data_IF_931396677943
#
_entry.id   IF_931396677943
#
_cell.length_a   1.000
_cell.length_b   1.000
_cell.length_c   1.000
_cell.angle_alpha   90.00
_cell.angle_beta   90.00
_cell.angle_gamma   90.00
#
_symmetry.space_group_name_H-M   'P 1'
#
loop_
_entity.id
_entity.type
_entity.pdbx_description
1 polymer ?
#
# COMPACT_ATOMS: atom_id res chain seq x y z
N UNK A 1 7.00 -2.86 1.96
CA UNK A 1 6.38 -1.57 2.26
C UNK A 1 5.51 -1.57 3.25
N UNK A 2 4.79 -1.81 3.98
CA UNK A 2 4.24 -1.93 5.70
C UNK A 2 5.45 -1.79 6.70
N UNK A 3 6.22 -2.70 6.60
CA UNK A 3 6.88 -2.98 7.88
C UNK A 3 7.82 -1.60 7.83
N UNK A 4 9.25 -1.20 6.63
CA UNK A 4 9.78 0.11 6.06
C UNK A 4 8.91 1.24 6.80
N UNK A 5 7.69 1.55 6.55
CA UNK A 5 6.84 2.64 6.73
C UNK A 5 6.49 2.38 8.24
N UNK A 6 6.27 1.14 8.92
CA UNK A 6 6.24 1.25 10.64
C UNK A 6 7.83 1.59 10.89
N UNK A 7 8.40 1.74 10.45
CA UNK A 7 10.09 1.79 11.04
C UNK A 7 10.40 2.77 11.19
N UNK A 8 9.99 3.58 9.30
CA UNK A 8 10.13 5.43 9.52
C UNK A 8 9.25 6.25 10.22
N UNK A 9 8.05 5.62 10.68
CA UNK A 9 7.25 6.18 11.64
C UNK A 9 7.69 6.20 12.58
N UNK A 10 8.73 5.02 13.33
CA UNK A 10 9.38 5.15 14.66
C UNK A 10 10.41 5.94 14.70
N UNK A 11 11.19 6.09 13.56
CA UNK A 11 12.66 6.63 13.73
C UNK A 11 11.96 8.29 13.65
N UNK A 12 10.74 8.83 13.11
CA UNK A 12 10.65 10.22 12.87
C UNK A 12 9.93 10.34 14.55
N UNK A 13 9.80 9.71 15.93
CA UNK A 13 9.36 9.64 16.65
C UNK A 13 8.07 10.27 17.03
N UNK A 14 7.72 11.75 17.93
CA UNK A 14 6.40 12.17 17.93
C UNK A 14 5.87 12.68 16.26
N UNK A 15 6.67 12.99 15.35
CA UNK A 15 6.37 13.44 14.44
C UNK A 15 5.46 12.17 13.70
N UNK A 16 6.18 11.21 13.92
CA UNK A 16 5.60 9.80 13.47
C UNK A 16 4.14 9.55 13.57
N UNK A 17 3.47 10.50 14.57
CA UNK A 17 1.73 10.65 14.60
C UNK A 17 1.74 11.46 13.20
N UNK A 18 2.00 12.39 12.50
CA UNK A 18 1.74 13.04 11.46
C UNK A 18 1.48 12.47 9.91
N UNK A 19 2.17 10.72 10.24
CA UNK A 19 2.06 9.84 8.83
C UNK A 19 0.95 9.27 8.88
N UNK A 20 0.45 9.50 8.26
CA UNK A 20 -1.05 8.45 7.90
C UNK A 20 0.07 7.52 6.43
N UNK A 21 -0.15 5.72 6.72
CA UNK A 21 0.02 5.04 6.00
C UNK A 21 -1.68 4.67 5.62
N UNK A 22 -1.14 4.92 3.92
CA UNK A 22 -2.45 3.72 3.35
C UNK A 22 -2.20 2.73 2.14
N UNK A 23 -2.52 1.30 2.70
CA UNK A 23 -2.21 0.72 1.42
C UNK A 23 -3.53 -0.11 1.05
N UNK A 24 -3.44 0.27 -0.22
CA UNK A 24 -4.51 -0.29 -1.38
C UNK A 24 -4.12 -1.54 -2.14
N UNK A 25 -5.38 -2.28 -2.16
CA UNK A 25 -5.37 -3.94 -2.39
C UNK A 25 -5.14 -3.60 -3.95
N UNK A 26 -4.53 -4.61 -4.70
CA UNK A 26 -4.66 -4.55 -6.25
C UNK A 26 -5.45 -5.84 -6.56
N UNK A 27 -5.98 -6.72 -5.08
CA UNK A 27 -6.56 -7.95 -5.40
C UNK A 27 -7.66 -8.09 -4.39
N UNK A 28 -8.90 -7.11 -4.75
CA UNK A 28 -9.79 -7.40 -4.37
C UNK A 28 -10.75 -8.13 -4.21
N UNK A 29 -10.35 -9.30 -4.86
CA UNK A 29 -11.21 -10.90 -5.00
C UNK A 29 -11.16 -11.17 -3.82
N UNK A 30 -9.89 -11.30 -3.64
CA UNK A 30 -8.57 -12.09 -2.24
C UNK A 30 -9.21 -11.01 -0.83
N UNK A 31 -8.70 -10.16 -0.92
CA UNK A 31 -8.91 -8.93 -0.21
C UNK A 31 -10.05 -8.15 0.68
N UNK A 32 -10.64 -9.07 1.22
CA UNK A 32 -11.76 -7.97 1.75
C UNK A 32 -11.83 -7.33 2.91
N UNK A 33 -12.52 -6.41 2.98
CA UNK A 33 -12.37 -5.66 3.98
C UNK A 33 -11.31 -5.37 5.10
N UNK A 34 -11.93 -6.76 6.28
CA UNK A 34 -11.90 -7.43 7.49
C UNK A 34 -10.64 -8.00 7.03
N UNK A 35 -10.12 -9.22 6.29
CA UNK A 35 -8.55 -9.05 6.20
C UNK A 35 -7.89 -8.63 5.81
N UNK A 36 -8.24 -7.23 4.96
CA UNK A 36 -6.83 -6.49 4.60
C UNK A 36 -6.57 -5.09 5.98
N UNK A 37 -7.92 -4.75 6.66
CA UNK A 37 -7.36 -4.38 7.81
C UNK A 37 -6.66 -5.08 8.98
N UNK A 38 -7.28 -6.22 9.01
CA UNK A 38 -6.19 -7.27 10.10
C UNK A 38 -4.83 -7.12 9.68
N UNK A 39 -4.79 -7.25 8.23
CA UNK A 39 -3.31 -7.58 7.54
C UNK A 39 -2.96 -5.86 7.93
N UNK A 40 -2.97 -4.78 7.90
CA UNK A 40 -2.16 -3.85 7.45
C UNK A 40 -2.39 -3.48 9.26
N UNK A 41 -2.81 -3.66 10.68
CA UNK A 41 -3.09 -2.93 11.84
C UNK A 41 -2.01 -4.24 12.19
N UNK A 42 -1.52 -5.52 11.68
CA UNK A 42 -0.48 -6.17 12.02
C UNK A 42 0.81 -5.30 12.42
N UNK A 43 0.84 -4.41 11.29
CA UNK A 43 2.09 -3.27 11.48
C UNK A 43 1.96 -2.32 12.36
N UNK A 44 1.04 -1.88 11.99
CA UNK A 44 0.92 -0.61 13.08
C UNK A 44 -0.70 -0.20 13.51
N UNK A 45 -1.30 -0.71 14.60
CA UNK A 45 -2.69 -0.09 14.70
C UNK A 45 -3.41 1.06 13.85
N UNK A 46 -2.97 2.30 13.66
CA UNK A 46 -3.06 3.31 12.88
C UNK A 46 -3.14 3.41 11.07
N UNK A 47 -2.49 2.25 10.52
CA UNK A 47 -2.27 2.05 9.22
C UNK A 47 -3.86 2.21 8.35
N UNK A 48 -4.40 2.34 7.45
CA UNK A 48 -5.75 2.07 6.90
C UNK A 48 -5.31 1.25 5.67
N UNK A 49 -6.40 0.90 5.44
CA UNK A 49 -6.59 -0.30 4.37
C UNK A 49 -7.56 -0.02 3.72
N UNK A 50 -7.60 0.36 2.35
CA UNK A 50 -8.35 0.36 1.10
C UNK A 50 -8.81 -0.65 0.44
N UNK A 51 -9.86 -0.90 0.02
CA UNK A 51 -10.63 -1.68 -0.77
C UNK A 51 -11.61 -1.70 -1.86
N UNK A 52 -12.21 -2.15 -2.97
CA UNK A 52 -13.35 -2.10 -3.61
C UNK A 52 -13.77 -2.36 -4.87
N UNK A 53 -13.91 -2.39 -5.81
CA UNK A 53 -14.11 -3.44 -6.98
C UNK A 53 -13.03 -3.39 -7.72
N UNK A 54 -12.91 -4.40 -8.68
CA UNK A 54 -11.71 -4.68 -9.18
C UNK A 54 -11.60 -3.60 -10.34
N UNK A 55 -12.56 -3.08 -10.83
CA UNK A 55 -12.69 -1.32 -11.94
C UNK A 55 -12.35 -0.43 -10.98
N UNK A 56 -12.55 -0.29 -9.99
CA UNK A 56 -12.28 0.59 -8.86
C UNK A 56 -10.15 0.47 -8.73
N UNK A 57 -10.25 -0.66 -8.39
CA UNK A 57 -9.02 -0.76 -7.80
C UNK A 57 -7.70 -0.68 -8.97
N UNK A 58 -8.47 -1.23 -10.36
CA UNK A 58 -7.85 -0.86 -11.82
C UNK A 58 -8.01 0.34 -12.24
N UNK A 59 -8.94 1.31 -11.82
CA UNK A 59 -8.88 3.04 -12.29
C UNK A 59 -7.61 3.72 -11.14
N UNK A 60 -7.91 3.13 -10.11
CA UNK A 60 -6.86 3.84 -9.02
C UNK A 60 -5.14 2.99 -9.65
N UNK A 61 -5.06 2.13 -9.65
CA UNK A 61 -3.81 1.40 -10.41
C UNK A 61 -3.53 2.16 -11.70
N UNK A 62 -4.16 2.73 -12.29
CA UNK A 62 -3.46 3.63 -13.84
C UNK A 62 -3.66 5.02 -13.20
N UNK A 63 -4.40 5.24 -12.39
CA UNK A 63 -3.87 7.02 -11.78
C UNK A 63 -2.86 7.49 -11.08
N UNK A 64 -2.34 6.39 -10.32
CA UNK A 64 -0.97 6.14 -9.57
C UNK A 64 0.00 5.11 -10.89
N UNK A 65 -0.15 5.61 -11.87
CA UNK A 65 1.11 4.34 -12.81
C UNK A 65 1.48 3.07 -11.94
N UNK A 66 0.53 2.47 -11.71
CA UNK A 66 1.28 1.41 -11.27
C UNK A 66 0.17 -0.07 -12.26
N UNK A 67 1.49 -0.64 -12.24
CA UNK A 67 1.21 -1.60 -13.31
C UNK A 67 0.89 -2.91 -12.45
N UNK A 68 -0.08 -3.82 -12.64
CA UNK A 68 -0.19 -5.08 -12.18
C UNK A 68 -0.92 -6.40 -12.59
N UNK A 69 -0.51 -7.70 -12.38
CA UNK A 69 -0.70 -8.83 -13.43
C UNK A 69 -0.90 -10.05 -12.32
N UNK A 70 -2.12 -10.78 -12.29
CA UNK A 70 -2.54 -11.96 -11.98
C UNK A 70 -1.61 -12.74 -12.84
N UNK A 71 -0.62 -13.90 -11.89
CA UNK A 71 0.22 -14.73 -12.12
C UNK A 71 0.17 -15.95 -12.10
N UNK A 72 -0.40 -16.88 -12.57
CA UNK A 72 -0.48 -18.29 -12.36
C UNK A 72 0.58 -18.85 -11.18
N UNK A 73 0.48 -19.56 -9.98
CA UNK A 73 1.12 -20.76 -9.49
C UNK A 73 0.68 -22.13 -9.22
N UNK A 74 0.67 -22.48 -9.74
CA UNK A 74 -0.50 -23.91 -9.60
C UNK A 74 -1.68 -23.86 -9.50
N UNK A 75 -2.85 -24.53 -8.52
CA UNK A 75 -4.05 -23.74 -8.12
C UNK A 75 -4.37 -22.73 -7.53
N UNK A 76 -3.52 -21.68 -7.44
CA UNK A 76 -3.57 -20.43 -7.06
C UNK A 76 -2.68 -19.51 -8.14
N UNK A 77 -2.84 -18.36 -7.40
CA UNK A 77 -1.81 -16.98 -8.07
C UNK A 77 -0.87 -16.13 -7.07
N UNK A 78 -0.31 -15.37 -7.89
CA UNK A 78 0.70 -14.39 -6.91
C UNK A 78 0.25 -12.95 -8.11
N UNK A 79 0.39 -11.57 -7.16
CA UNK A 79 0.05 -10.70 -8.18
C UNK A 79 1.59 -9.90 -8.11
N UNK A 80 2.26 -10.25 -9.73
CA UNK A 80 3.20 -8.91 -10.30
C UNK A 80 2.74 -7.50 -10.28
N UNK A 81 3.29 -7.31 -9.49
CA UNK A 81 2.89 -5.34 -9.54
C UNK A 81 4.27 -4.67 -9.41
N UNK A 82 3.97 -2.58 -9.98
CA UNK A 82 4.94 -2.10 -9.37
C UNK A 82 4.90 -1.70 -8.37
N UNK A 83 6.22 -1.58 -7.29
CA UNK A 83 6.37 -1.92 -6.16
C UNK A 83 6.95 -0.75 -5.57
N UNK A 84 6.22 0.60 -5.72
CA UNK A 84 6.59 2.24 -5.11
C UNK A 84 5.40 2.74 -4.41
N UNK A 85 5.75 2.91 -2.97
CA UNK A 85 5.07 3.51 -2.14
C UNK A 85 5.03 5.42 -2.65
N UNK A 86 4.22 5.67 -2.23
CA UNK A 86 4.17 7.36 -2.79
C UNK A 86 3.77 8.27 -1.58
N UNK A 87 4.87 9.50 -1.22
CA UNK A 87 4.47 10.02 -0.24
C UNK A 87 4.43 11.61 -0.48
N UNK A 88 2.60 12.28 -0.42
CA UNK A 88 2.06 13.44 -0.50
C UNK A 88 2.25 13.89 0.76
N UNK A 89 2.67 15.39 0.99
CA UNK A 89 2.33 16.15 1.85
C UNK A 89 0.92 16.46 2.76
N UNK A 90 0.77 17.12 3.28
CA UNK A 90 -0.45 17.96 3.95
C UNK A 90 -1.65 18.73 3.20
N UNK A 91 -1.00 18.80 1.87
CA UNK A 91 -1.51 19.66 1.48
C UNK A 91 -2.37 18.44 -0.29
N UNK A 92 -1.78 17.59 -0.36
CA UNK A 92 -2.13 16.59 -1.21
C UNK A 92 -0.84 16.44 -2.29
N UNK A 93 -0.05 17.16 -2.44
CA UNK A 93 1.13 17.32 -3.26
C UNK A 93 1.96 16.19 -3.25
N UNK A 94 2.11 15.84 -4.18
CA UNK A 94 3.43 14.29 -4.46
C UNK A 94 4.74 15.05 -4.23
N UNK A 95 5.46 14.63 -2.99
CA UNK A 95 6.95 14.68 -2.54
C UNK A 95 7.98 13.65 -3.06
N UNK A 96 7.60 12.57 -3.02
CA UNK A 96 9.04 11.54 -3.07
C UNK A 96 7.94 10.32 -3.74
N UNK A 97 8.60 9.57 -4.81
CA UNK A 97 7.85 7.96 -5.37
C UNK A 97 9.18 7.24 -4.34
N UNK A 98 9.11 6.24 -3.53
CA UNK A 98 9.73 5.31 -2.87
C UNK A 98 9.69 4.06 -3.67
N UNK A 99 11.03 3.90 -4.60
CA UNK A 99 10.97 2.61 -5.57
C UNK A 99 11.40 1.10 -4.40
N UNK A 100 10.83 -0.04 -4.11
CA UNK A 100 10.79 -0.93 -3.43
C UNK A 100 12.65 -1.12 -3.27
N UNK A 101 13.02 -1.56 -4.22
CA UNK A 101 14.43 -1.31 -4.64
C UNK A 101 15.39 -0.02 -3.25
N UNK A 102 14.54 1.12 -3.71
CA UNK A 102 15.41 2.43 -2.10
C UNK A 102 14.93 1.58 -1.00
N UNK A 103 16.38 1.28 0.13
CA UNK A 103 16.54 0.89 0.97
C UNK A 103 16.44 2.46 1.87
N UNK A 104 15.43 2.30 2.91
CA UNK A 104 15.96 3.99 3.71
C UNK A 104 17.09 3.44 4.56
#
# INVERSE_FOLDING_TARGET
ALARAAQIRKLMGEEGKTLQVVFITLDPERDTPEVIDAYVKAFDPTFVALSGTLEETAATAKEFGVFFEKVPLGDTYTISHTATSYVYDTRGVLRLGLSHRLSA
#
